data_IF_589631973410
#
_entry.id   IF_589631973410
#
_cell.length_a   1.000
_cell.length_b   1.000
_cell.length_c   1.000
_cell.angle_alpha   90.00
_cell.angle_beta   90.00
_cell.angle_gamma   90.00
#
_symmetry.space_group_name_H-M   'P 1'
#
loop_
_entity.id
_entity.type
_entity.pdbx_description
1 polymer ?
#
# COMPACT_ATOMS: atom_id res chain seq x y z
N UNK A 1 -58.74 8.99 1.06
CA UNK A 1 -58.15 7.90 2.26
C UNK A 1 -59.16 7.83 3.63
N UNK A 2 -59.07 6.47 3.58
CA UNK A 2 -60.21 6.51 5.08
C UNK A 2 -59.60 6.44 5.99
N UNK A 3 -59.83 7.19 7.20
CA UNK A 3 -58.88 7.48 8.33
C UNK A 3 -57.85 6.50 8.99
N UNK A 4 -58.20 5.06 8.60
CA UNK A 4 -57.21 4.06 9.21
C UNK A 4 -56.41 3.49 7.95
N UNK A 5 -56.34 4.25 6.85
CA UNK A 5 -54.63 4.21 5.79
C UNK A 5 -53.97 5.23 6.52
N UNK A 6 -54.43 7.02 6.66
CA UNK A 6 -53.77 7.61 7.35
C UNK A 6 -52.84 6.98 8.60
N UNK A 7 -53.48 6.31 9.31
CA UNK A 7 -52.62 5.63 10.18
C UNK A 7 -51.71 4.74 10.42
N UNK A 8 -51.97 4.18 9.60
CA UNK A 8 -50.95 3.02 8.57
C UNK A 8 -50.10 3.64 8.31
N UNK A 9 -49.94 4.62 7.08
CA UNK A 9 -49.59 4.71 5.79
C UNK A 9 -47.91 5.92 7.45
N UNK A 10 -48.97 6.53 8.08
CA UNK A 10 -47.59 7.36 9.43
C UNK A 10 -47.02 6.07 10.36
N UNK A 11 -47.41 5.14 10.60
CA UNK A 11 -46.82 4.24 11.33
C UNK A 11 -45.78 3.74 10.92
N UNK A 12 -45.90 3.26 8.81
CA UNK A 12 -44.94 2.63 8.17
C UNK A 12 -43.76 3.34 7.96
N UNK A 13 -43.69 5.12 8.33
CA UNK A 13 -43.29 6.43 7.91
C UNK A 13 -42.03 6.20 8.99
N UNK A 14 -42.75 6.18 10.23
CA UNK A 14 -42.16 6.18 11.66
C UNK A 14 -41.14 4.78 11.89
N UNK A 15 -41.60 3.44 11.37
CA UNK A 15 -40.50 2.17 11.52
C UNK A 15 -39.77 2.28 10.54
N UNK A 16 -40.09 3.56 9.31
CA UNK A 16 -38.16 3.45 8.43
C UNK A 16 -37.78 4.15 8.71
N UNK A 17 -37.95 5.22 9.45
CA UNK A 17 -37.71 6.38 10.17
C UNK A 17 -36.20 5.76 11.46
N UNK A 18 -36.90 4.98 12.31
CA UNK A 18 -36.65 4.38 13.34
C UNK A 18 -35.46 2.89 12.68
N UNK A 19 -35.77 2.34 11.61
CA UNK A 19 -35.00 1.56 11.13
C UNK A 19 -33.96 2.24 10.58
N UNK A 20 -34.05 2.82 9.40
CA UNK A 20 -33.15 3.93 8.70
C UNK A 20 -31.68 4.93 9.63
N UNK A 21 -32.60 5.37 10.97
CA UNK A 21 -31.93 5.78 12.08
C UNK A 21 -31.02 4.73 12.62
N UNK A 22 -31.72 3.27 12.97
CA UNK A 22 -30.91 2.45 13.32
C UNK A 22 -29.52 1.54 12.56
N UNK A 23 -29.69 2.00 11.27
CA UNK A 23 -28.75 1.10 10.21
C UNK A 23 -27.66 2.47 9.79
N UNK A 24 -28.20 4.03 10.14
CA UNK A 24 -26.81 4.78 10.97
C UNK A 24 -26.42 4.78 11.74
N UNK A 25 -26.52 4.18 13.16
CA UNK A 25 -26.22 4.70 14.44
C UNK A 25 -25.42 2.73 14.13
N UNK A 26 -25.17 2.71 13.65
CA UNK A 26 -23.58 1.54 13.96
C UNK A 26 -22.59 2.33 13.38
N UNK A 27 -21.63 3.37 14.43
CA UNK A 27 -20.70 3.04 14.73
C UNK A 27 -20.49 3.14 16.26
N UNK A 28 -19.98 1.90 16.64
CA UNK A 28 -19.44 2.18 18.04
C UNK A 28 -19.05 0.38 18.86
N UNK A 29 -18.27 -0.19 18.22
CA UNK A 29 -17.20 -1.17 18.47
C UNK A 29 -16.08 -1.29 18.39
N UNK A 30 -15.71 -0.50 17.64
CA UNK A 30 -14.34 0.26 17.66
C UNK A 30 -13.81 1.10 18.95
N UNK A 31 -14.59 1.37 19.28
CA UNK A 31 -14.49 2.96 20.53
C UNK A 31 -13.47 2.31 21.75
N UNK A 32 -12.98 1.12 22.12
CA UNK A 32 -12.58 0.57 22.93
C UNK A 32 -11.09 0.70 23.17
N UNK A 33 -9.91 0.86 21.92
CA UNK A 33 -8.45 0.70 22.30
C UNK A 33 -7.99 2.21 21.55
N UNK A 34 -8.23 3.48 21.63
CA UNK A 34 -7.49 4.24 21.01
C UNK A 34 -7.08 5.26 22.22
N UNK A 35 -7.51 5.19 23.25
CA UNK A 35 -7.04 5.86 24.57
C UNK A 35 -5.57 5.56 25.11
N UNK A 36 -5.13 4.59 24.58
CA UNK A 36 -3.84 4.00 24.88
C UNK A 36 -2.38 4.40 24.28
N UNK A 37 -2.77 4.71 22.95
CA UNK A 37 -2.09 6.05 22.23
C UNK A 37 -1.97 7.24 22.90
N UNK A 38 -2.54 8.02 23.41
CA UNK A 38 -2.05 9.29 23.94
C UNK A 38 -1.48 9.24 25.28
N UNK A 39 -1.06 7.73 25.84
CA UNK A 39 0.09 8.36 26.72
C UNK A 39 0.91 7.36 26.98
N UNK A 40 2.33 7.87 26.13
CA UNK A 40 3.61 7.16 25.65
C UNK A 40 3.63 6.58 24.33
N UNK A 41 3.97 7.10 23.47
CA UNK A 41 6.07 6.35 22.01
C UNK A 41 6.82 6.67 23.04
N UNK A 42 6.77 5.37 24.09
CA UNK A 42 8.15 5.45 24.41
C UNK A 42 9.15 4.01 23.41
N UNK A 43 9.00 4.72 22.42
CA UNK A 43 10.31 4.23 20.97
C UNK A 43 11.77 3.78 22.37
N UNK A 44 11.79 3.05 22.72
CA UNK A 44 13.04 2.40 23.22
C UNK A 44 13.97 2.77 21.84
N UNK A 45 14.96 3.44 21.74
CA UNK A 45 16.08 3.32 20.79
C UNK A 45 17.37 3.30 21.36
N UNK A 46 17.66 1.41 21.46
CA UNK A 46 18.35 0.68 22.17
C UNK A 46 19.96 1.44 21.43
N UNK A 47 20.65 2.03 22.01
CA UNK A 47 22.24 2.72 21.87
C UNK A 47 23.03 1.32 21.84
N UNK A 48 24.36 1.62 21.24
CA UNK A 48 25.07 0.06 21.05
C UNK A 48 25.84 -0.26 22.23
N UNK A 49 25.68 -1.78 22.17
CA UNK A 49 26.31 -2.69 23.45
C UNK A 49 28.03 -1.88 23.73
N UNK A 50 28.17 -2.35 24.96
CA UNK A 50 29.45 -2.85 25.46
C UNK A 50 29.53 -4.40 25.74
N UNK A 51 30.70 -5.47 25.25
CA UNK A 51 30.74 -6.22 25.70
C UNK A 51 30.53 -7.06 26.87
N UNK A 52 29.78 -7.96 27.91
CA UNK A 52 30.58 -8.67 28.62
C UNK A 52 29.65 -10.03 29.18
N UNK A 53 30.47 -10.98 28.92
CA UNK A 53 29.43 -12.39 29.29
C UNK A 53 29.07 -12.21 30.57
N UNK A 54 27.63 -13.07 30.79
CA UNK A 54 27.43 -13.86 31.98
C UNK A 54 25.88 -14.61 31.77
N UNK A 55 26.17 -16.48 31.71
CA UNK A 55 25.06 -17.13 31.28
C UNK A 55 24.31 -16.92 32.90
N UNK A 56 22.76 -17.29 32.32
CA UNK A 56 21.96 -17.90 32.73
C UNK A 56 20.73 -18.43 32.45
N UNK A 57 20.55 -19.67 32.48
CA UNK A 57 19.06 -20.20 31.96
C UNK A 57 17.56 -19.82 32.67
N UNK A 58 16.83 -19.51 31.99
CA UNK A 58 15.77 -20.09 32.32
C UNK A 58 14.57 -20.11 31.50
N UNK A 59 13.70 -21.15 31.38
CA UNK A 59 12.67 -21.37 30.10
C UNK A 59 11.16 -20.50 30.42
N UNK A 60 11.17 -20.01 29.62
CA UNK A 60 9.95 -19.27 29.33
C UNK A 60 9.29 -19.30 27.91
N UNK A 61 8.47 -19.76 27.84
CA UNK A 61 7.79 -19.97 26.75
C UNK A 61 7.39 -18.42 25.50
N UNK A 62 8.58 -17.79 24.91
CA UNK A 62 8.46 -16.53 24.41
C UNK A 62 7.58 -16.53 23.09
N UNK A 63 6.35 -15.71 22.75
CA UNK A 63 6.25 -15.38 21.47
C UNK A 63 7.08 -15.15 20.67
N UNK A 64 7.81 -15.89 19.62
CA UNK A 64 9.04 -15.75 18.57
C UNK A 64 9.07 -14.62 18.27
N UNK A 65 9.74 -13.21 18.04
CA UNK A 65 9.73 -11.97 17.23
C UNK A 65 9.80 -12.44 15.60
N UNK A 66 9.41 -12.49 14.56
CA UNK A 66 10.18 -12.85 13.51
C UNK A 66 11.40 -12.30 13.17
N UNK A 67 12.16 -13.11 12.42
CA UNK A 67 13.38 -13.64 12.23
C UNK A 67 13.74 -12.86 10.95
N UNK A 68 15.02 -12.45 10.36
CA UNK A 68 15.32 -11.79 9.28
C UNK A 68 14.85 -12.83 8.33
N UNK A 69 15.19 -14.42 8.26
CA UNK A 69 14.59 -15.73 7.83
C UNK A 69 13.36 -14.90 6.89
N UNK A 70 12.01 -15.07 8.11
CA UNK A 70 11.06 -15.06 7.47
C UNK A 70 10.86 -13.60 6.46
N UNK A 71 11.66 -12.68 6.09
CA UNK A 71 11.98 -11.95 5.54
C UNK A 71 12.56 -11.89 4.09
N UNK A 72 13.37 -13.57 4.00
CA UNK A 72 13.87 -13.51 2.57
C UNK A 72 13.01 -14.35 1.82
N UNK A 73 12.85 -13.71 0.26
CA UNK A 73 11.99 -14.72 -0.69
C UNK A 73 11.96 -16.21 -0.65
N UNK A 74 10.99 -16.99 -0.63
CA UNK A 74 10.91 -18.51 -0.70
C UNK A 74 11.22 -18.74 -2.14
N UNK A 75 12.54 -18.77 -2.26
CA UNK A 75 12.92 -19.98 -3.40
C UNK A 75 12.45 -21.52 -3.38
N UNK A 76 11.80 -21.77 -4.25
CA UNK A 76 11.60 -23.34 -4.56
C UNK A 76 12.23 -23.81 -5.21
N UNK A 77 12.93 -24.68 -4.14
CA UNK A 77 14.69 -25.70 -4.68
C UNK A 77 13.40 -26.43 -5.67
N UNK A 78 13.53 -26.61 -6.69
CA UNK A 78 13.52 -27.93 -7.68
C UNK A 78 14.54 -28.37 -8.64
N UNK A 79 15.06 -29.61 -8.24
CA UNK A 79 16.30 -30.44 -8.75
C UNK A 79 16.47 -30.18 -10.24
N UNK A 80 17.74 -30.25 -10.28
CA UNK A 80 18.42 -30.44 -11.81
C UNK A 80 18.07 -32.01 -12.54
N UNK A 81 17.98 -31.09 -13.79
CA UNK A 81 18.81 -32.87 -15.03
C UNK A 81 18.62 -31.88 -16.06
N UNK A 82 19.90 -32.55 -16.78
CA UNK A 82 20.85 -32.21 -17.90
C UNK A 82 20.09 -33.33 -18.90
N UNK A 83 20.66 -32.42 -20.22
CA UNK A 83 21.40 -33.16 -21.46
C UNK A 83 20.18 -32.52 -22.73
N UNK A 84 21.38 -31.68 -23.61
CA UNK A 84 21.04 -32.42 -25.21
C UNK A 84 20.41 -30.73 -26.26
N UNK A 85 21.36 -29.99 -26.31
CA UNK A 85 21.74 -29.54 -28.20
C UNK A 85 20.29 -29.74 -28.83
N UNK A 86 19.74 -28.52 -29.47
CA UNK A 86 19.74 -27.94 -30.56
C UNK A 86 18.87 -26.68 -30.80
N UNK A 87 19.34 -25.41 -31.49
CA UNK A 87 18.86 -24.74 -32.33
C UNK A 87 17.05 -24.44 -32.09
N UNK A 88 16.73 -23.11 -31.09
CA UNK A 88 16.41 -22.51 -31.92
C UNK A 88 16.45 -20.83 -31.02
N UNK A 89 16.72 -19.88 -31.89
CA UNK A 89 16.92 -18.67 -31.29
C UNK A 89 15.87 -17.81 -31.38
N UNK A 90 15.02 -18.64 -30.82
CA UNK A 90 13.39 -17.92 -30.56
C UNK A 90 14.14 -16.12 -29.91
N UNK A 91 13.65 -15.35 -30.23
CA UNK A 91 13.57 -14.30 -29.39
C UNK A 91 12.34 -14.15 -28.67
N UNK A 92 12.54 -15.02 -27.24
CA UNK A 92 12.03 -14.95 -25.71
C UNK A 92 12.84 -13.76 -25.04
N UNK A 93 12.42 -12.71 -25.39
CA UNK A 93 12.14 -11.35 -24.08
C UNK A 93 11.69 -10.18 -25.13
N UNK A 94 10.40 -9.86 -24.63
CA UNK A 94 9.82 -8.72 -25.03
C UNK A 94 8.99 -7.68 -24.31
N UNK A 95 8.25 -8.45 -22.88
CA UNK A 95 7.91 -7.69 -22.44
C UNK A 95 8.29 -7.82 -20.83
N UNK A 96 8.83 -6.49 -20.76
CA UNK A 96 10.43 -6.05 -19.75
C UNK A 96 9.52 -4.90 -19.13
N UNK A 97 7.78 -4.82 -18.54
CA UNK A 97 6.92 -4.01 -17.91
C UNK A 97 6.11 -5.03 -17.15
N UNK A 98 5.56 -4.75 -16.08
CA UNK A 98 4.68 -5.21 -15.18
C UNK A 98 3.79 -4.37 -14.65
N UNK A 99 2.38 -4.79 -13.89
CA UNK A 99 1.43 -4.56 -13.26
C UNK A 99 1.28 -4.93 -12.19
N UNK A 100 1.48 -4.41 -10.82
CA UNK A 100 1.54 -4.77 -9.56
C UNK A 100 0.35 -4.30 -8.94
N UNK A 101 -0.26 -5.60 -8.39
CA UNK A 101 -2.31 -5.45 -7.84
C UNK A 101 -1.88 -5.94 -6.57
N UNK A 102 -2.34 -5.28 -5.50
CA UNK A 102 -3.13 -5.87 -4.23
C UNK A 102 -4.26 -5.61 -4.31
N UNK A 103 -5.11 -6.93 -3.88
CA UNK A 103 -6.39 -7.39 -3.92
C UNK A 103 -6.74 -8.35 -2.77
N UNK A 104 -8.50 -8.28 -2.64
CA UNK A 104 -8.39 -8.71 -1.56
C UNK A 104 -9.42 -10.10 -2.32
N UNK A 105 -9.45 -11.35 -1.44
CA UNK A 105 -10.01 -12.23 -2.19
C UNK A 105 -11.27 -12.68 -3.18
N UNK A 106 -12.44 -11.24 -2.44
CA UNK A 106 -13.36 -10.91 -3.25
C UNK A 106 -13.68 -10.09 -4.03
N UNK A 107 -12.17 -9.54 -4.86
CA UNK A 107 -11.92 -8.35 -5.66
C UNK A 107 -11.68 -9.30 -6.73
N UNK A 108 -12.27 -8.97 -7.72
CA UNK A 108 -12.49 -9.30 -9.45
C UNK A 108 -10.87 -8.91 -9.82
N UNK A 109 -9.78 -9.02 -10.20
CA UNK A 109 -8.69 -8.75 -10.72
C UNK A 109 -8.47 -9.49 -12.20
N UNK A 110 -9.04 -10.37 -12.33
CA UNK A 110 -8.85 -11.05 -14.09
C UNK A 110 -8.42 -10.36 -15.01
N UNK A 111 -9.18 -8.62 -14.91
CA UNK A 111 -9.07 -7.87 -15.99
C UNK A 111 -8.10 -7.69 -16.56
N UNK A 112 -7.12 -7.51 -15.22
CA UNK A 112 -5.99 -7.19 -15.74
C UNK A 112 -5.01 -8.18 -16.54
N UNK A 113 -4.85 -9.16 -16.26
CA UNK A 113 -4.77 -10.26 -17.38
C UNK A 113 -5.55 -9.95 -18.84
N UNK A 114 -6.73 -10.05 -18.58
CA UNK A 114 -6.86 -10.17 -19.81
C UNK A 114 -7.48 -8.58 -20.84
N UNK A 115 -7.29 -7.95 -20.11
CA UNK A 115 -7.52 -6.55 -21.51
C UNK A 115 -5.82 -5.43 -21.19
N UNK A 116 -5.00 -6.20 -20.31
CA UNK A 116 -3.64 -5.26 -20.05
C UNK A 116 -2.61 -6.21 -20.63
N UNK A 117 -3.03 -7.12 -21.93
CA UNK A 117 -1.74 -8.38 -22.37
C UNK A 117 -0.93 -8.29 -22.71
N UNK A 118 -0.37 -7.11 -22.48
CA UNK A 118 0.67 -6.27 -23.22
C UNK A 118 1.82 -6.18 -21.70
N UNK A 119 1.25 -6.50 -20.61
CA UNK A 119 2.28 -5.96 -19.33
C UNK A 119 2.22 -7.50 -19.27
N UNK A 120 3.30 -8.04 -17.99
CA UNK A 120 3.10 -8.89 -16.50
C UNK A 120 2.17 -8.14 -15.72
N UNK A 121 1.97 -9.48 -15.09
CA UNK A 121 1.41 -9.11 -14.03
C UNK A 121 2.14 -10.19 -12.38
N UNK A 122 1.65 -9.40 -11.78
CA UNK A 122 1.82 -9.56 -10.07
C UNK A 122 0.79 -9.22 -9.16
N UNK A 123 0.13 -10.10 -8.95
CA UNK A 123 -0.94 -10.21 -8.15
C UNK A 123 -1.19 -10.45 -6.60
N UNK A 124 -1.22 -9.76 -5.88
CA UNK A 124 -1.33 -10.41 -4.18
C UNK A 124 -2.65 -10.16 -3.22
N UNK A 125 -2.70 -11.51 -3.16
CA UNK A 125 -3.83 -11.77 -2.43
C UNK A 125 -3.24 -10.87 -0.69
N UNK A 126 -4.70 -10.12 -0.24
CA UNK A 126 -4.03 -9.44 1.35
C UNK A 126 -4.13 -10.74 2.28
N UNK A 127 -5.44 -11.12 2.27
CA UNK A 127 -6.15 -12.22 3.23
C UNK A 127 -6.17 -13.59 2.31
N UNK A 128 -5.75 -14.04 1.87
CA UNK A 128 -5.99 -15.28 1.48
C UNK A 128 -4.42 -15.87 0.85
N UNK A 129 -3.84 -17.15 2.51
CA UNK A 129 -2.57 -17.17 2.42
C UNK A 129 -2.22 -18.24 1.63
N UNK A 130 -2.99 -19.15 0.87
CA UNK A 130 -3.38 -20.06 -0.02
C UNK A 130 -2.82 -19.78 -1.38
N UNK A 131 -3.36 -18.27 -1.74
CA UNK A 131 -2.85 -17.76 -2.71
C UNK A 131 -1.33 -17.95 -3.50
N UNK A 132 -1.22 -17.90 -4.99
CA UNK A 132 -0.26 -18.03 -4.95
C UNK A 132 1.20 -16.86 -4.78
N UNK A 133 0.67 -15.61 -4.79
CA UNK A 133 1.20 -14.73 -4.45
C UNK A 133 0.52 -13.76 -3.29
N UNK A 134 1.02 -13.81 -1.96
CA UNK A 134 0.29 -13.66 -0.93
C UNK A 134 1.07 -12.51 -0.06
N UNK A 135 0.58 -11.82 0.73
CA UNK A 135 1.34 -11.18 2.32
C UNK A 135 1.35 -11.89 3.14
N UNK A 136 2.02 -12.11 4.05
CA UNK A 136 2.17 -12.82 5.58
C UNK A 136 1.19 -12.14 6.10
N UNK A 137 0.71 -10.88 6.60
CA UNK A 137 -0.04 -9.85 7.37
C UNK A 137 -0.90 -9.16 6.09
N UNK A 138 -2.01 -9.01 6.39
CA UNK A 138 -3.26 -7.46 5.82
C UNK A 138 -2.71 -6.41 6.90
N UNK A 139 -1.97 -5.80 5.91
CA UNK A 139 -1.54 -4.31 6.68
C UNK A 139 -0.58 -3.37 6.16
N UNK A 140 -1.33 -1.64 6.05
CA UNK A 140 -1.42 -0.45 5.74
C UNK A 140 -1.61 -0.94 4.29
N UNK A 141 -2.78 -1.23 3.68
CA UNK A 141 -3.30 -1.71 2.32
C UNK A 141 -2.39 -1.80 1.61
N UNK A 142 -2.23 -1.32 0.16
CA UNK A 142 -1.65 -1.36 -0.90
C UNK A 142 0.00 -1.37 -0.55
N UNK A 143 0.30 -0.35 0.52
CA UNK A 143 1.40 0.08 0.58
C UNK A 143 2.83 -1.48 0.93
N UNK A 144 1.87 -2.69 1.57
CA UNK A 144 2.54 -3.94 1.62
C UNK A 144 2.96 -4.27 0.67
N UNK A 145 1.68 -4.61 -0.60
CA UNK A 145 2.24 -5.21 -2.25
C UNK A 145 3.11 -4.62 -2.58
N UNK A 146 3.38 -3.44 -2.69
CA UNK A 146 4.19 -2.42 -3.44
C UNK A 146 5.35 -2.99 -2.77
N UNK A 147 5.50 -2.66 -1.38
CA UNK A 147 6.97 -2.61 -0.86
C UNK A 147 7.68 -4.31 -0.60
N UNK A 148 6.67 -5.60 -0.54
CA UNK A 148 6.58 -6.79 -0.80
C UNK A 148 7.57 -7.23 -2.35
N UNK A 149 6.14 -6.39 -3.32
CA UNK A 149 7.04 -6.59 -4.83
C UNK A 149 8.43 -6.24 -4.76
N UNK A 150 9.05 -5.13 -4.54
CA UNK A 150 9.68 -4.48 -5.08
C UNK A 150 11.02 -5.24 -4.20
N UNK A 151 10.86 -5.55 -2.68
CA UNK A 151 11.95 -6.22 -1.89
C UNK A 151 12.13 -7.54 -2.68
N UNK A 152 11.01 -8.48 -3.15
CA UNK A 152 11.36 -10.05 -3.37
C UNK A 152 11.88 -10.47 -5.36
N UNK A 153 11.56 -8.73 -6.18
CA UNK A 153 11.96 -8.65 -7.53
C UNK A 153 12.98 -7.78 -7.58
N UNK A 154 13.93 -6.78 -6.41
CA UNK A 154 14.96 -6.22 -6.71
C UNK A 154 16.29 -6.07 -7.65
N UNK A 155 16.64 -6.97 -7.73
CA UNK A 155 17.32 -7.81 -8.37
C UNK A 155 17.35 -8.11 -9.92
N UNK A 156 16.01 -8.16 -10.42
CA UNK A 156 15.22 -8.85 -11.34
C UNK A 156 14.39 -7.96 -11.83
N UNK A 157 13.89 -6.41 -11.51
CA UNK A 157 13.01 -5.54 -11.89
C UNK A 157 12.72 -5.13 -13.37
N UNK A 158 11.50 -5.50 -13.93
CA UNK A 158 11.35 -4.96 -15.29
C UNK A 158 11.86 -3.18 -15.64
N UNK A 159 11.64 -2.89 -16.67
CA UNK A 159 12.21 -1.79 -16.93
C UNK A 159 10.85 -0.67 -16.64
N UNK A 160 9.78 -0.96 -16.13
CA UNK A 160 8.78 -0.07 -16.45
C UNK A 160 7.43 -1.12 -14.97
N UNK A 161 7.74 -0.62 -14.37
CA UNK A 161 6.57 -1.46 -12.87
C UNK A 161 5.15 -0.08 -12.82
N UNK A 162 4.07 -0.72 -12.40
CA UNK A 162 2.72 0.25 -12.50
C UNK A 162 2.48 -0.69 -10.96
N UNK A 163 1.90 0.45 -10.56
CA UNK A 163 1.61 -0.24 -9.00
C UNK A 163 -0.29 0.46 -9.05
N UNK A 164 -1.14 -0.17 -9.15
CA UNK A 164 -2.31 -0.59 -9.44
C UNK A 164 -3.89 -1.18 -8.18
N UNK A 165 -4.87 -0.38 -8.21
CA UNK A 165 -5.62 -1.05 -6.69
C UNK A 165 -6.29 -1.97 -7.96
N UNK A 166 -6.96 -2.69 -7.19
CA UNK A 166 -7.84 -3.99 -7.86
C UNK A 166 -9.01 -3.44 -8.94
N UNK A 167 -9.68 -2.79 -8.41
CA UNK A 167 -10.83 -2.39 -9.29
C UNK A 167 -10.61 -1.61 -10.39
N UNK A 168 -11.23 -2.49 -11.66
CA UNK A 168 -11.42 -1.88 -13.12
C UNK A 168 -11.55 -0.58 -13.52
N UNK A 169 -12.66 -0.05 -13.13
CA UNK A 169 -13.49 0.79 -13.09
C UNK A 169 -14.51 1.28 -12.69
N UNK A 170 -15.20 2.37 -12.85
CA UNK A 170 -16.33 2.75 -12.32
C UNK A 170 -16.79 3.19 -10.91
N UNK A 171 -17.93 3.69 -10.72
CA UNK A 171 -18.31 4.86 -9.47
C UNK A 171 -19.20 4.28 -8.52
N UNK A 172 -18.67 3.47 -7.38
CA UNK A 172 -17.82 4.07 -6.35
C UNK A 172 -16.85 3.71 -6.50
N UNK A 173 -16.48 2.11 -6.82
CA UNK A 173 -15.23 1.26 -6.21
C UNK A 173 -14.01 1.50 -6.92
N UNK A 174 -14.16 2.37 -8.15
CA UNK A 174 -13.03 3.09 -8.77
C UNK A 174 -12.70 4.44 -8.89
N UNK A 175 -13.17 5.52 -7.75
CA UNK A 175 -13.49 6.30 -7.92
C UNK A 175 -11.91 7.48 -7.73
N UNK A 176 -10.94 6.74 -7.53
CA UNK A 176 -9.32 7.25 -7.14
C UNK A 176 -8.52 7.09 -8.70
N UNK A 177 -9.37 6.92 -9.77
CA UNK A 177 -9.06 6.60 -10.77
C UNK A 177 -9.18 8.11 -11.98
N UNK A 178 -7.84 8.29 -12.65
CA UNK A 178 -8.24 9.81 -13.70
C UNK A 178 -9.21 9.74 -14.13
N UNK A 179 -9.67 8.67 -15.00
CA UNK A 179 -10.49 9.38 -16.18
C UNK A 179 -12.14 9.45 -15.68
N UNK A 180 -13.17 9.73 -16.32
CA UNK A 180 -14.76 10.19 -15.55
C UNK A 180 -15.52 9.11 -15.87
N UNK A 181 -14.91 8.06 -16.99
CA UNK A 181 -15.48 6.03 -16.50
C UNK A 181 -14.34 6.15 -15.03
N UNK A 182 -13.50 6.11 -14.58
CA UNK A 182 -13.02 5.75 -13.63
C UNK A 182 -12.07 4.33 -14.06
N UNK A 183 -11.58 4.06 -15.57
CA UNK A 183 -11.20 3.10 -16.13
C UNK A 183 -9.19 2.96 -15.88
N UNK A 184 -9.02 1.97 -14.87
CA UNK A 184 -7.73 1.93 -14.66
C UNK A 184 -7.44 0.86 -16.13
N UNK A 185 -7.56 0.11 -16.67
CA UNK A 185 -7.35 -0.32 -18.44
C UNK A 185 -6.86 1.24 -19.03
N UNK A 186 -7.45 2.38 -18.89
CA UNK A 186 -7.46 3.25 -20.02
C UNK A 186 -6.61 3.99 -19.53
N UNK A 187 -6.67 3.94 -17.75
CA UNK A 187 -5.36 4.58 -17.71
C UNK A 187 -3.73 4.15 -17.55
N UNK A 188 -4.10 2.94 -18.06
CA UNK A 188 -2.37 2.04 -18.05
C UNK A 188 -2.35 1.99 -19.41
N UNK A 189 -3.22 1.85 -20.51
CA UNK A 189 -3.20 2.24 -21.73
C UNK A 189 -2.96 3.64 -22.53
N UNK A 190 -3.08 4.47 -21.83
CA UNK A 190 -3.00 5.86 -22.32
C UNK A 190 -1.62 6.27 -21.46
N UNK A 191 -0.42 5.50 -20.44
CA UNK A 191 0.69 5.37 -19.76
C UNK A 191 1.66 5.65 -20.83
N UNK A 192 2.34 7.06 -21.12
CA UNK A 192 3.68 7.09 -22.18
C UNK A 192 4.84 6.49 -21.00
N UNK A 193 5.34 5.15 -21.56
CA UNK A 193 6.35 4.75 -20.49
C UNK A 193 7.38 5.21 -20.89
N UNK A 194 7.69 5.85 -22.19
CA UNK A 194 9.07 6.99 -22.30
C UNK A 194 9.11 8.45 -21.44
N UNK A 195 8.06 8.77 -20.91
CA UNK A 195 7.64 9.47 -19.90
C UNK A 195 8.35 9.34 -18.35
N UNK A 196 7.82 8.13 -18.15
CA UNK A 196 8.41 7.20 -16.95
C UNK A 196 9.51 6.86 -17.20
N UNK A 197 10.23 6.40 -18.03
CA UNK A 197 11.59 6.29 -18.05
C UNK A 197 12.83 7.40 -17.98
N UNK A 198 12.30 8.71 -18.53
CA UNK A 198 13.40 9.90 -18.41
C UNK A 198 12.71 10.73 -17.51
N UNK A 199 11.62 10.51 -16.60
CA UNK A 199 11.22 11.30 -15.51
C UNK A 199 11.34 10.40 -14.08
N UNK A 200 11.82 8.77 -14.57
CA UNK A 200 11.81 8.14 -13.24
C UNK A 200 10.30 7.71 -12.77
N UNK A 201 9.53 8.17 -12.26
CA UNK A 201 8.37 8.46 -12.01
C UNK A 201 7.13 8.91 -12.74
N UNK A 202 5.99 8.73 -12.24
CA UNK A 202 4.40 9.10 -13.34
C UNK A 202 3.57 8.80 -11.92
N UNK A 203 2.66 9.41 -11.51
CA UNK A 203 1.40 9.22 -10.98
C UNK A 203 0.32 9.02 -11.96
N UNK A 204 -0.33 8.08 -11.46
CA UNK A 204 -1.39 7.58 -12.84
C UNK A 204 -3.03 8.94 -12.98
N UNK A 205 -2.57 9.62 -11.92
CA UNK A 205 -3.98 10.57 -11.97
C UNK A 205 -2.79 11.88 -12.05
N UNK A 206 -3.91 12.49 -12.88
CA UNK A 206 -3.63 14.23 -13.20
C UNK A 206 -4.51 15.32 -12.17
N UNK A 207 -5.93 14.65 -12.03
CA UNK A 207 -6.96 15.47 -11.19
C UNK A 207 -6.42 15.65 -9.57
N UNK A 208 -6.10 16.86 -9.56
CA UNK A 208 -5.38 17.65 -7.95
C UNK A 208 -6.73 16.94 -6.65
N UNK A 209 -7.70 16.48 -7.25
CA UNK A 209 -8.30 15.99 -5.42
C UNK A 209 -9.11 14.77 -5.54
N UNK A 210 -8.29 14.16 -4.62
CA UNK A 210 -7.72 14.72 -3.75
C UNK A 210 -6.83 14.89 -4.05
N UNK A 211 -6.00 15.15 -2.93
CA UNK A 211 -4.05 15.54 -2.49
C UNK A 211 -3.60 16.74 -2.89
N UNK A 212 -4.09 17.01 -3.61
CA UNK A 212 -3.31 18.99 -3.49
C UNK A 212 -4.06 20.31 -3.45
N UNK A 213 -3.67 21.60 -2.76
CA UNK A 213 -2.39 21.26 -3.44
C UNK A 213 -1.21 21.45 -1.62
N UNK A 214 -2.24 20.73 -0.85
CA UNK A 214 -1.42 21.03 0.77
C UNK A 214 -2.14 19.43 1.59
N UNK A 215 -2.00 18.27 1.33
CA UNK A 215 -3.08 17.23 1.82
C UNK A 215 -1.95 17.31 3.35
N UNK A 216 -0.87 16.48 3.29
CA UNK A 216 -0.53 16.93 4.61
C UNK A 216 0.65 17.66 4.79
N UNK A 217 -0.24 18.21 5.99
CA UNK A 217 0.78 19.34 6.60
C UNK A 217 1.47 18.86 8.03
N UNK A 218 2.56 18.67 7.98
CA UNK A 218 3.20 17.49 9.48
C UNK A 218 2.94 18.26 10.33
N UNK A 219 3.61 19.92 10.39
CA UNK A 219 3.18 21.21 11.69
C UNK A 219 2.18 21.37 11.86
N UNK A 220 1.04 21.05 11.47
CA UNK A 220 -0.87 21.62 11.50
C UNK A 220 -0.61 21.89 13.10
N UNK A 221 -0.80 23.12 13.81
CA UNK A 221 -1.46 22.64 15.04
C UNK A 221 -2.61 22.76 15.80
N UNK A 222 -3.19 22.24 15.18
CA UNK A 222 -4.69 21.95 15.06
C UNK A 222 -4.66 19.74 15.25
N UNK A 223 -4.69 19.49 16.58
CA UNK A 223 -4.43 17.93 16.42
C UNK A 223 -5.97 17.27 15.94
N UNK A 224 -6.38 16.52 15.44
CA UNK A 224 -7.58 15.61 15.36
C UNK A 224 -7.25 14.53 14.74
N UNK A 225 -7.99 13.47 15.25
CA UNK A 225 -7.99 12.25 14.46
C UNK A 225 -7.76 11.80 13.09
N UNK A 226 -8.05 12.84 12.45
CA UNK A 226 -8.56 13.07 11.05
C UNK A 226 -7.41 13.18 10.39
N UNK A 227 -6.27 13.89 11.14
CA UNK A 227 -5.20 14.40 10.70
C UNK A 227 -3.97 13.36 11.61
N UNK A 228 -4.10 12.26 11.93
CA UNK A 228 -3.04 11.09 12.05
C UNK A 228 -2.29 11.34 11.39
N UNK A 229 -2.26 10.71 9.74
CA UNK A 229 -1.43 10.60 9.02
C UNK A 229 -0.24 12.01 9.25
N UNK A 230 -1.01 13.21 9.65
CA UNK A 230 0.33 14.24 9.74
C UNK A 230 1.13 14.19 10.09
N UNK A 231 0.44 13.72 11.68
CA UNK A 231 1.21 14.22 13.18
C UNK A 231 2.07 12.80 13.46
N UNK A 232 1.77 11.86 12.27
CA UNK A 232 3.34 10.64 12.62
C UNK A 232 4.24 11.01 11.61
N UNK A 233 3.94 11.58 10.12
CA UNK A 233 4.66 11.84 9.56
C UNK A 233 6.21 12.32 10.00
N UNK A 234 6.36 13.37 10.93
CA UNK A 234 7.81 13.64 10.97
C UNK A 234 8.47 12.63 11.40
N UNK A 235 8.06 11.71 12.45
CA UNK A 235 8.58 10.50 13.17
C UNK A 235 8.88 9.70 11.83
N UNK A 236 8.27 9.32 11.22
CA UNK A 236 8.26 8.56 9.41
C UNK A 236 9.29 8.84 9.06
N UNK A 237 9.01 10.47 8.57
CA UNK A 237 10.46 10.95 7.63
C UNK A 237 11.54 10.43 8.23
N UNK A 238 11.90 10.86 9.86
CA UNK A 238 13.08 10.79 10.52
C UNK A 238 13.65 8.81 10.79
N UNK A 239 13.10 7.82 10.08
CA UNK A 239 13.37 6.32 10.29
C UNK A 239 13.36 6.26 8.93
N UNK A 240 12.76 6.92 7.85
CA UNK A 240 12.91 6.64 5.99
C UNK A 240 13.95 7.15 5.35
N UNK A 241 14.51 8.31 6.43
CA UNK A 241 15.27 9.18 4.99
C UNK A 241 16.33 9.76 6.20
N UNK A 242 16.68 9.14 7.39
CA UNK A 242 17.66 9.28 8.72
C UNK A 242 18.11 10.66 9.07
N UNK A 243 17.16 11.83 8.41
CA UNK A 243 17.26 12.95 8.80
C UNK A 243 16.02 14.14 9.08
N UNK A 244 15.95 15.13 9.92
CA UNK A 244 14.78 15.60 10.17
C UNK A 244 14.42 16.88 8.91
N UNK A 245 14.95 16.90 8.06
CA UNK A 245 14.27 17.84 7.26
C UNK A 245 13.04 17.85 6.89
N UNK A 246 12.15 17.04 7.71
CA UNK A 246 10.65 17.14 7.02
C UNK A 246 9.67 18.56 6.22
N UNK A 247 9.29 17.80 4.87
CA UNK A 247 8.57 19.40 4.35
C UNK A 247 7.44 20.12 4.85
N UNK A 248 6.87 21.16 5.07
CA UNK A 248 6.07 21.80 5.94
C UNK A 248 4.84 21.19 4.89
N UNK A 249 4.50 20.93 3.66
CA UNK A 249 3.71 20.37 2.76
C UNK A 249 4.27 19.57 2.15
N UNK A 250 3.42 18.67 1.83
CA UNK A 250 3.13 17.13 1.51
C UNK A 250 2.30 17.50 0.07
N UNK A 251 2.12 17.17 -0.76
CA UNK A 251 1.24 16.98 -2.05
C UNK A 251 1.02 16.21 -3.07
N UNK A 252 0.16 15.63 -3.71
CA UNK A 252 0.54 14.70 -5.11
C UNK A 252 -1.09 14.54 -4.98
N UNK A 253 -1.34 14.18 -6.62
CA UNK A 253 -3.02 13.78 -7.21
C UNK A 253 -2.73 12.33 -5.67
N UNK A 254 -3.77 11.82 -5.27
CA UNK A 254 -4.09 10.44 -4.31
C UNK A 254 -4.15 9.40 -4.96
N UNK A 255 -3.79 8.65 -4.38
CA UNK A 255 -4.42 6.79 -4.32
C UNK A 255 -3.37 6.36 -4.26
N UNK A 256 -1.99 6.31 -4.43
CA UNK A 256 -1.11 5.23 -4.22
C UNK A 256 -1.01 4.95 -6.01
N UNK A 257 -1.48 4.99 -6.79
CA UNK A 257 -1.52 4.52 -8.37
C UNK A 257 -0.79 5.28 -9.06
N UNK A 258 0.49 4.72 -9.86
CA UNK A 258 1.93 5.07 -10.21
C UNK A 258 2.50 4.73 -10.81
N UNK A 259 3.25 4.72 -11.77
CA UNK A 259 4.26 4.04 -12.73
C UNK A 259 5.75 4.82 -12.17
N UNK A 260 6.54 3.50 -12.27
CA UNK A 260 8.22 3.46 -11.46
C UNK A 260 9.43 2.93 -12.89
N UNK A 261 10.15 3.87 -12.89
CA UNK A 261 11.31 2.89 -14.04
C UNK A 261 12.04 2.19 -13.23
N UNK A 262 13.01 1.22 -13.38
CA UNK A 262 13.87 0.11 -13.06
C UNK A 262 14.88 1.08 -12.35
N UNK A 263 15.34 2.02 -13.31
CA UNK A 263 16.31 3.02 -12.82
C UNK A 263 16.56 4.06 -11.82
N UNK A 264 14.71 4.27 -11.50
CA UNK A 264 14.24 5.20 -10.46
C UNK A 264 14.57 4.25 -9.11
N UNK A 265 13.84 3.13 -9.30
CA UNK A 265 13.77 2.26 -7.89
C UNK A 265 15.28 1.69 -7.28
N UNK A 266 16.21 1.45 -7.98
CA UNK A 266 17.77 1.39 -8.10
C UNK A 266 18.56 2.77 -7.71
N UNK A 267 17.85 3.66 -7.67
CA UNK A 267 18.77 5.17 -7.04
C UNK A 267 18.72 4.35 -5.38
N UNK A 268 17.92 3.59 -5.15
CA UNK A 268 17.91 3.63 -3.05
C UNK A 268 18.02 2.41 -3.37
N UNK A 269 18.71 1.86 -2.03
CA UNK A 269 19.26 0.55 -2.20
C UNK A 269 18.41 0.09 -1.34
N UNK A 270 18.10 -1.58 -1.55
CA UNK A 270 17.15 -2.77 -1.52
C UNK A 270 16.84 -2.33 0.24
N UNK A 271 17.74 -2.15 0.59
CA UNK A 271 18.02 -2.20 2.95
C UNK A 271 17.27 -1.05 2.96
N UNK A 272 16.64 0.44 1.99
CA UNK A 272 16.11 1.34 2.53
C UNK A 272 14.29 0.58 2.04
N UNK A 273 13.87 -0.04 1.31
CA UNK A 273 12.65 -0.72 0.83
C UNK A 273 12.21 -2.13 2.27
N UNK A 274 13.58 -2.58 2.52
CA UNK A 274 13.49 -3.12 3.47
C UNK A 274 13.15 -2.42 4.82
N UNK A 275 13.54 -1.44 4.91
CA UNK A 275 13.56 -0.49 5.80
C UNK A 275 11.86 -0.44 6.09
N UNK A 276 11.58 0.72 5.03
CA UNK A 276 10.07 1.04 4.86
C UNK A 276 9.24 -0.41 5.24
N UNK A 277 9.45 -1.46 4.60
CA UNK A 277 8.29 -2.88 4.65
C UNK A 277 8.78 -3.15 6.30
N UNK A 278 9.56 -3.05 7.12
CA UNK A 278 9.67 -3.72 8.58
C UNK A 278 9.04 -2.50 9.44
N UNK A 279 9.59 -0.89 9.00
CA UNK A 279 8.84 -0.19 9.65
C UNK A 279 6.79 -0.33 9.90
N UNK A 280 6.39 -0.63 8.43
CA UNK A 280 4.50 -0.94 8.18
C UNK A 280 4.77 -1.94 8.84
N UNK A 281 5.23 -2.71 8.78
CA UNK A 281 5.05 -4.21 9.54
C UNK A 281 4.64 -4.05 11.14
N UNK A 282 5.58 -3.44 11.72
CA UNK A 282 5.93 -3.29 13.30
C UNK A 282 5.66 -2.23 13.83
N UNK A 283 4.73 -1.11 12.74
CA UNK A 283 3.76 -0.04 13.63
C UNK A 283 2.54 -0.43 14.20
N UNK A 284 2.34 -0.26 14.83
CA UNK A 284 0.91 -0.41 15.94
C UNK A 284 -0.04 0.54 14.84
N UNK A 285 0.34 1.49 13.96
CA UNK A 285 -0.90 2.43 13.73
C UNK A 285 -2.07 1.78 12.52
N UNK A 286 -3.36 1.69 12.72
CA UNK A 286 -4.37 1.77 11.97
C UNK A 286 -3.84 1.56 10.41
N UNK A 287 -4.14 0.38 9.59
CA UNK A 287 -3.82 0.35 8.44
C UNK A 287 -3.90 1.17 7.27
N UNK A 288 -5.10 2.20 7.52
CA UNK A 288 -5.73 3.51 6.79
C UNK A 288 -4.70 4.90 7.22
N UNK A 289 -3.94 4.89 8.38
CA UNK A 289 -3.06 5.99 9.15
C UNK A 289 -2.19 5.22 8.20
N UNK A 290 -1.39 4.34 8.50
CA UNK A 290 -0.33 3.51 7.93
C UNK A 290 0.19 3.85 6.34
N UNK A 291 -0.98 3.18 5.89
CA UNK A 291 -1.54 3.49 4.34
C UNK A 291 -1.09 4.98 3.83
N UNK A 292 -1.82 5.54 4.20
CA UNK A 292 -2.22 7.33 3.58
C UNK A 292 -0.73 7.86 4.14
N UNK A 293 -0.28 7.42 5.20
CA UNK A 293 1.66 8.24 5.10
C UNK A 293 2.28 7.48 4.03
N UNK A 294 2.40 6.05 3.32
CA UNK A 294 2.78 5.64 2.41
C UNK A 294 2.41 6.05 1.15
N UNK A 295 0.98 6.47 0.88
CA UNK A 295 0.52 7.49 -0.04
C UNK A 295 1.17 8.23 -0.55
N UNK A 296 1.57 9.28 0.65
CA UNK A 296 2.04 10.29 0.06
C UNK A 296 3.69 10.80 0.79
N UNK A 297 4.60 9.68 0.57
CA UNK A 297 5.40 9.12 0.45
C UNK A 297 6.43 8.48 -1.05
N UNK A 298 5.14 8.13 -1.66
CA UNK A 298 5.99 7.13 -3.03
C UNK A 298 6.38 8.15 -3.64
N UNK A 299 5.98 9.54 -4.08
CA UNK A 299 6.80 10.53 -5.26
C UNK A 299 8.49 11.33 -4.49
N UNK A 300 7.94 11.00 -2.98
CA UNK A 300 8.94 11.44 -2.47
C UNK A 300 10.61 10.22 -2.58
N UNK A 301 10.09 9.06 -1.74
CA UNK A 301 10.86 7.98 -2.47
C UNK A 301 11.28 8.01 -3.42
N UNK A 302 10.62 7.95 -4.95
CA UNK A 302 11.29 8.22 -5.95
C UNK A 302 11.76 9.02 -6.43
N UNK A 303 11.88 10.24 -5.65
CA UNK A 303 12.68 11.48 -6.09
C UNK A 303 12.10 12.46 -6.77
N UNK A 304 10.81 12.70 -6.05
CA UNK A 304 10.17 13.99 -6.77
C UNK A 304 10.55 14.92 -5.66
N UNK A 305 9.32 15.94 -5.98
CA UNK A 305 9.79 17.37 -4.59
C UNK A 305 7.65 16.90 -3.69
N UNK A 306 8.03 17.17 -2.65
CA UNK A 306 7.06 17.12 -1.68
C UNK A 306 6.12 17.52 -2.18
N UNK A 307 6.22 18.62 -3.17
CA UNK A 307 4.44 19.09 -3.84
C UNK A 307 4.80 19.48 -5.32
#
# INVERSE_FOLDING_TARGET
>A
MRPSQRFLVTALLLCFIVWFGKRLTTPAQEIYQLSRWHNGVALGYAAPFPSSSSSLNTSATRIRRPSITDLTPSQHEGAESSIGNRHSTVKITAVDRVIVVGKTKDDDTDWVVNELTNWLHAIYAVDDPEAPLHVTKNKGNEANVYLQYIIDNYDDLPSTIVFLHSHRDGYPRAWHTEFSDHSNVRAVRMLKTDFVQRNGYANLRCNHNPGCPDEIRPFRAEKSEDHLPEQVFPEVWETFFNNTNVPEIIATPCCAQFAVSRAQVLQRPLSSYIRYHQWLMDTELPSNVSGRVMEYMWHIIFGQDPV
#
